data_IF_582550148069
#
_entry.id   IF_582550148069
#
_cell.length_a   1.000
_cell.length_b   1.000
_cell.length_c   1.000
_cell.angle_alpha   90.00
_cell.angle_beta   90.00
_cell.angle_gamma   90.00
#
_symmetry.space_group_name_H-M   'P 1'
#
loop_
_entity.id
_entity.type
_entity.pdbx_description
1 polymer ?
#
# COMPACT_ATOMS: atom_id res chain seq x y z
N UNK A 1 -13.98 15.07 9.48
CA UNK A 1 -13.87 13.74 10.23
C UNK A 1 -12.33 14.17 9.89
N UNK A 2 -11.73 13.92 10.83
CA UNK A 2 -10.56 13.82 11.15
C UNK A 2 -9.71 12.55 11.49
N UNK A 3 -9.40 11.47 10.45
CA UNK A 3 -8.45 10.82 10.60
C UNK A 3 -6.75 10.76 10.97
N UNK A 4 -6.73 10.36 11.57
CA UNK A 4 -4.92 9.39 11.77
C UNK A 4 -4.64 9.03 10.74
N UNK A 5 -3.44 8.80 9.57
CA UNK A 5 -3.11 7.46 8.90
C UNK A 5 -1.97 7.15 9.46
N UNK A 6 -1.27 5.89 9.43
CA UNK A 6 -0.52 5.79 9.85
C UNK A 6 0.63 4.45 9.63
N UNK A 7 2.03 4.51 9.08
CA UNK A 7 2.27 2.84 8.14
C UNK A 7 1.70 2.82 6.85
N UNK A 8 0.84 3.54 6.12
CA UNK A 8 0.18 3.75 4.92
C UNK A 8 1.72 3.65 3.87
N UNK A 9 1.63 3.28 2.69
CA UNK A 9 2.57 3.10 1.77
C UNK A 9 2.00 4.22 0.08
N UNK A 10 3.03 4.76 0.36
CA UNK A 10 2.71 6.02 -0.87
C UNK A 10 3.87 6.07 -2.21
N UNK A 11 3.24 6.17 -3.27
CA UNK A 11 4.18 6.26 -4.19
C UNK A 11 3.83 7.59 -5.23
N UNK A 12 4.63 8.46 -5.91
CA UNK A 12 4.33 9.39 -6.93
C UNK A 12 4.36 8.94 -8.33
N UNK A 13 3.41 9.44 -9.12
CA UNK A 13 3.36 8.68 -10.48
C UNK A 13 2.81 10.18 -11.31
N UNK A 14 3.52 11.04 -12.09
CA UNK A 14 3.46 11.88 -12.77
C UNK A 14 3.06 12.75 -11.32
N UNK A 15 2.02 13.71 -11.81
CA UNK A 15 1.78 15.30 -10.47
C UNK A 15 0.41 14.19 -9.62
N UNK A 16 0.40 13.25 -9.15
CA UNK A 16 -0.24 12.20 -8.61
C UNK A 16 0.08 11.62 -7.32
N UNK A 17 0.52 12.03 -6.12
CA UNK A 17 0.47 10.96 -4.90
C UNK A 17 -0.08 9.85 -4.25
N UNK A 18 -0.19 9.10 -4.37
CA UNK A 18 -0.93 7.86 -4.46
C UNK A 18 -0.23 7.27 -2.65
N UNK A 19 -1.82 7.15 -2.34
CA UNK A 19 -1.58 6.00 -1.11
C UNK A 19 -2.57 5.15 -0.81
N UNK A 20 -2.18 3.87 -0.29
CA UNK A 20 -2.99 2.69 -0.05
C UNK A 20 -2.78 2.45 1.27
N UNK A 21 -3.46 1.42 2.15
CA UNK A 21 -3.07 0.93 3.48
C UNK A 21 -2.52 1.74 4.43
N UNK A 22 -2.14 1.14 5.16
CA UNK A 22 -1.90 1.73 6.66
C UNK A 22 -3.06 1.39 7.81
N UNK A 23 -2.95 2.35 8.81
CA UNK A 23 -3.89 2.08 9.66
C UNK A 23 -5.10 3.69 9.62
N UNK A 24 -5.74 3.47 9.92
CA UNK A 24 -6.89 4.58 10.40
C UNK A 24 -7.65 4.95 11.83
N UNK A 25 -7.22 5.66 12.53
CA UNK A 25 -8.23 5.92 13.76
C UNK A 25 -9.49 6.59 13.11
N UNK A 26 -10.64 6.40 13.91
CA UNK A 26 -11.96 6.72 13.83
C UNK A 26 -11.87 7.84 15.17
N UNK A 27 -13.07 8.39 15.37
CA UNK A 27 -13.20 9.12 16.55
C UNK A 27 -13.99 8.35 17.76
N UNK A 28 -13.70 7.13 17.87
CA UNK A 28 -13.64 6.18 19.00
C UNK A 28 -12.44 5.77 19.44
N UNK A 29 -11.52 6.00 18.80
CA UNK A 29 -10.14 5.45 19.23
C UNK A 29 -9.72 6.11 20.27
N UNK A 30 -10.24 7.30 20.92
CA UNK A 30 -10.26 7.09 22.71
C UNK A 30 -10.25 6.33 23.64
N UNK A 31 -11.77 5.47 23.27
CA UNK A 31 -11.96 4.70 23.54
C UNK A 31 -11.43 3.36 23.51
N UNK A 32 -11.58 3.01 22.16
CA UNK A 32 -11.80 1.59 21.82
C UNK A 32 -10.01 1.25 22.18
N UNK A 33 -9.03 2.14 21.41
CA UNK A 33 -7.84 2.32 21.37
C UNK A 33 -7.31 1.41 19.80
N UNK A 34 -8.28 1.48 18.97
CA UNK A 34 -8.18 0.15 18.06
C UNK A 34 -7.75 1.07 16.60
N UNK A 35 -7.18 0.23 16.13
CA UNK A 35 -6.55 0.53 14.71
C UNK A 35 -7.30 -0.50 13.85
N UNK A 36 -7.64 0.41 12.48
CA UNK A 36 -8.47 -0.07 11.45
C UNK A 36 -8.13 -0.35 10.28
N UNK A 37 -7.75 -1.16 9.19
CA UNK A 37 -7.25 -1.52 8.07
C UNK A 37 -8.15 0.20 7.34
N UNK A 38 -6.57 0.59 6.53
CA UNK A 38 -7.67 1.61 5.26
C UNK A 38 -7.84 0.61 4.39
N UNK A 39 -9.22 1.08 4.32
CA UNK A 39 -9.10 0.24 2.56
C UNK A 39 -9.87 0.98 1.36
N UNK A 40 -9.46 2.04 1.74
CA UNK A 40 -9.58 3.26 0.85
C UNK A 40 -7.95 3.17 -0.17
N UNK A 41 -8.23 3.37 -1.96
CA UNK A 41 -6.97 3.93 -2.51
C UNK A 41 -7.30 5.26 -2.86
N UNK A 42 -6.48 6.02 -2.22
CA UNK A 42 -6.46 7.55 -2.59
C UNK A 42 -5.31 8.44 -3.63
N UNK A 43 -5.54 9.06 -3.96
CA UNK A 43 -4.56 9.88 -4.09
C UNK A 43 -4.85 11.32 -4.09
N UNK A 44 -4.00 12.34 -3.89
CA UNK A 44 -3.57 13.85 -3.91
C UNK A 44 -3.16 14.66 -5.47
N UNK A 45 -4.13 15.18 -5.91
CA UNK A 45 -3.66 15.89 -6.92
C UNK A 45 -2.76 17.00 -7.03
N UNK A 46 -1.78 16.90 -7.29
CA UNK A 46 -0.44 17.81 -7.13
C UNK A 46 -0.37 18.75 -7.70
N UNK A 47 -1.18 19.36 -8.75
CA UNK A 47 -1.43 20.26 -9.42
C UNK A 47 -2.92 20.65 -9.34
N UNK A 48 -3.82 20.56 -8.39
CA UNK A 48 -4.64 20.80 -8.07
C UNK A 48 -5.18 21.33 -6.52
N UNK A 49 -4.70 23.14 -5.95
CA UNK A 49 -4.65 22.70 -4.85
C UNK A 49 -6.21 23.55 -4.45
N UNK A 50 -6.75 22.95 -2.89
CA UNK A 50 -7.85 23.57 -2.92
C UNK A 50 -7.61 24.39 -1.29
N UNK A 51 -8.18 25.06 -0.50
CA UNK A 51 -8.27 25.26 0.59
C UNK A 51 -8.75 24.97 1.60
N UNK A 52 -8.06 24.21 2.56
CA UNK A 52 -8.19 23.59 3.69
C UNK A 52 -7.68 24.17 5.20
N UNK A 53 -8.97 25.19 6.43
CA UNK A 53 -8.44 25.39 7.38
C UNK A 53 -6.94 26.91 6.94
N UNK A 54 -7.06 27.48 5.97
CA UNK A 54 -6.55 28.71 5.23
C UNK A 54 -5.54 28.37 4.80
N UNK A 55 -5.01 27.29 4.50
CA UNK A 55 -3.72 26.91 3.80
C UNK A 55 -4.00 25.84 2.33
N UNK A 56 -3.14 26.27 1.93
CA UNK A 56 -3.41 25.02 0.24
C UNK A 56 -2.87 23.99 0.57
N UNK A 57 -4.10 23.10 0.08
CA UNK A 57 -3.51 21.55 0.13
C UNK A 57 -3.58 21.02 -1.23
N UNK A 58 -2.98 20.34 -1.75
CA UNK A 58 -3.23 19.08 -2.95
C UNK A 58 -4.64 18.35 -2.27
N UNK A 59 -5.67 18.29 -3.47
CA UNK A 59 -6.65 17.99 -3.54
C UNK A 59 -6.70 16.20 -3.20
N UNK A 60 -7.50 16.30 -1.89
CA UNK A 60 -7.69 14.65 -1.76
C UNK A 60 -9.30 13.75 -2.51
N UNK A 61 -8.42 12.51 -3.81
CA UNK A 61 -9.30 12.31 -4.06
C UNK A 61 -9.20 10.54 -3.51
N UNK A 62 -10.71 9.89 -3.22
CA UNK A 62 -10.73 8.79 -2.51
C UNK A 62 -11.58 8.19 -3.75
N UNK A 63 -11.95 7.73 -4.88
CA UNK A 63 -12.78 7.86 -5.70
C UNK A 63 -12.39 6.35 -6.44
N UNK A 64 -11.08 6.50 -6.07
CA UNK A 64 -10.18 5.21 -7.04
C UNK A 64 -11.02 3.53 -6.55
N UNK A 65 -10.78 2.47 -7.34
CA UNK A 65 -10.90 1.28 -7.56
C UNK A 65 -10.54 0.49 -6.49
N UNK A 66 -10.65 0.42 -5.59
CA UNK A 66 -10.47 -1.15 -4.82
C UNK A 66 -11.30 -2.59 -4.47
N UNK A 67 -11.46 -3.18 -5.03
CA UNK A 67 -11.76 -4.71 -4.30
C UNK A 67 -11.30 -5.18 -3.32
N UNK A 68 -12.50 -5.51 -2.22
CA UNK A 68 -12.29 -6.55 -0.77
C UNK A 68 -11.14 -7.77 -1.30
N UNK A 69 -11.37 -8.02 -2.31
CA UNK A 69 -9.85 -8.94 -2.30
C UNK A 69 -8.53 -8.80 -2.50
N UNK A 70 -8.09 -6.97 -2.62
CA UNK A 70 -7.50 -6.66 -2.55
C UNK A 70 -6.86 -6.94 -1.34
N UNK A 71 -5.58 -7.09 -1.09
CA UNK A 71 -5.50 -6.57 0.50
C UNK A 71 -5.17 -5.13 0.98
N UNK A 72 -5.38 -5.17 2.49
CA UNK A 72 -5.21 -3.92 2.87
C UNK A 72 -4.26 -3.97 4.42
N UNK A 73 -2.99 -3.99 3.99
CA UNK A 73 -1.92 -4.00 4.57
C UNK A 73 -1.18 -2.73 5.40
N UNK A 74 -0.59 -2.55 6.01
CA UNK A 74 0.32 -1.95 6.46
C UNK A 74 1.88 -2.30 6.98
N UNK A 75 2.84 -0.92 6.27
CA UNK A 75 4.12 -1.16 6.24
C UNK A 75 4.95 -1.69 4.98
N UNK A 76 3.51 -1.99 3.95
CA UNK A 76 4.32 -2.03 2.70
C UNK A 76 5.03 -1.27 1.74
N UNK A 77 5.14 -1.79 0.66
CA UNK A 77 6.01 -0.61 -0.31
C UNK A 77 4.88 -0.79 -1.58
N UNK A 78 4.37 0.53 -2.17
CA UNK A 78 4.18 0.99 -3.44
C UNK A 78 5.32 1.08 -4.34
N UNK A 79 5.67 0.11 -5.38
CA UNK A 79 6.79 0.72 -6.48
C UNK A 79 5.92 1.39 -7.54
N UNK A 80 6.62 2.85 -7.95
CA UNK A 80 5.45 3.29 -9.13
C UNK A 80 6.09 3.26 -10.35
N UNK A 81 5.82 3.16 -11.12
CA UNK A 81 5.85 2.90 -12.42
C UNK A 81 5.21 4.39 -13.47
N UNK A 82 6.10 5.08 -13.60
CA UNK A 82 5.82 6.37 -14.50
C UNK A 82 5.61 5.49 -15.97
N UNK A 83 6.27 5.27 -16.35
CA UNK A 83 6.45 4.35 -17.90
C UNK A 83 5.00 4.07 -18.16
N UNK A 84 4.37 2.99 -17.71
CA UNK A 84 3.34 2.09 -17.47
C UNK A 84 2.25 2.85 -17.19
N UNK A 85 2.19 3.57 -15.95
CA UNK A 85 1.60 4.01 -15.46
C UNK A 85 1.01 3.44 -14.52
N UNK A 86 1.74 2.87 -13.20
CA UNK A 86 0.75 1.58 -12.56
C UNK A 86 1.86 2.34 -11.27
N UNK A 87 1.46 1.30 -9.83
CA UNK A 87 2.10 0.51 -9.13
C UNK A 87 2.17 -0.39 -8.61
N UNK A 88 2.96 -0.86 -8.35
CA UNK A 88 2.98 -2.43 -7.72
C UNK A 88 2.65 -2.38 -6.54
N UNK A 89 1.96 -3.18 -5.09
CA UNK A 89 1.91 -2.97 -3.91
C UNK A 89 2.61 -4.57 -4.13
N UNK A 90 3.90 -4.38 -2.62
CA UNK A 90 4.68 -5.08 -2.06
C UNK A 90 4.94 -5.27 -0.48
N UNK A 91 4.98 -6.46 -0.40
CA UNK A 91 5.21 -6.32 1.54
C UNK A 91 4.01 -5.52 2.26
N UNK A 92 4.33 -5.75 3.04
CA UNK A 92 3.31 -5.50 4.34
C UNK A 92 2.57 -6.62 5.42
N UNK A 93 1.85 -6.45 6.18
CA UNK A 93 1.50 -7.31 6.95
C UNK A 93 -0.12 -7.16 7.24
N UNK A 94 -0.75 -8.10 7.95
CA UNK A 94 -2.64 -7.73 7.66
C UNK A 94 -2.30 -6.89 9.49
N UNK A 95 -3.20 -6.30 9.77
CA UNK A 95 -3.88 -5.62 11.09
C UNK A 95 -4.18 -6.66 11.43
N UNK A 96 -4.98 -7.88 11.56
CA UNK A 96 -5.53 -9.00 11.89
C UNK A 96 -5.03 -10.12 11.05
N UNK A 97 -4.69 -10.94 12.05
CA UNK A 97 -4.47 -12.22 11.39
C UNK A 97 -3.39 -12.54 10.57
N UNK A 98 -3.21 -13.41 9.27
CA UNK A 98 -2.31 -13.33 8.19
C UNK A 98 -3.16 -14.24 7.42
N UNK A 99 -2.48 -13.82 6.14
CA UNK A 99 -2.72 -13.98 4.52
C UNK A 99 -2.89 -15.62 4.64
N UNK A 100 -4.03 -16.19 4.49
CA UNK A 100 -3.90 -17.41 3.82
C UNK A 100 -3.78 -18.28 3.21
N UNK A 101 -3.51 -17.24 1.75
CA UNK A 101 -2.75 -17.24 0.36
C UNK A 101 -1.64 -17.13 0.60
N UNK A 102 -1.09 -17.79 -0.15
CA UNK A 102 1.03 -17.54 -0.69
C UNK A 102 0.86 -15.88 -1.04
N UNK A 103 1.76 -15.29 -1.38
CA UNK A 103 1.99 -13.71 -1.43
C UNK A 103 1.81 -13.67 -3.30
N UNK A 104 1.65 -12.86 -3.87
CA UNK A 104 1.22 -12.94 -5.16
C UNK A 104 1.32 -10.99 -5.26
N UNK A 105 2.36 -10.87 -6.55
CA UNK A 105 2.32 -9.76 -6.94
C UNK A 105 1.55 -8.60 -7.10
N UNK A 106 0.53 -7.58 -6.73
CA UNK A 106 -0.66 -7.01 -6.89
C UNK A 106 -0.14 -5.72 -7.63
N UNK A 107 -0.68 -5.45 -8.67
CA UNK A 107 -0.51 -3.88 -9.40
C UNK A 107 -1.83 -3.28 -9.60
N UNK A 108 -1.53 -2.20 -9.58
CA UNK A 108 -2.89 -1.29 -9.81
C UNK A 108 -2.74 -0.43 -10.72
N UNK A 109 -3.58 -0.62 -12.00
CA UNK A 109 -3.65 0.30 -13.45
C UNK A 109 -4.44 1.72 -13.08
N UNK A 110 -3.27 2.99 -13.83
CA UNK A 110 -4.39 4.41 -13.22
C UNK A 110 -5.08 4.57 -14.40
N UNK A 111 -4.48 3.90 -15.81
CA UNK A 111 -5.51 4.57 -17.01
C UNK A 111 -6.73 3.89 -17.04
N UNK A 112 -6.82 2.55 -16.15
CA UNK A 112 -8.21 1.49 -16.39
C UNK A 112 -8.86 1.64 -14.89
N UNK A 113 -8.14 2.38 -13.64
CA UNK A 113 -8.69 2.63 -12.96
C UNK A 113 -9.07 0.71 -12.11
N UNK A 114 -8.09 -0.01 -12.57
CA UNK A 114 -8.48 -1.23 -11.59
C UNK A 114 -6.80 -2.12 -11.48
N UNK A 115 -7.22 -3.05 -10.46
CA UNK A 115 -6.41 -4.03 -9.43
C UNK A 115 -6.20 -5.13 -10.49
N UNK A 116 -4.72 -5.36 -10.85
CA UNK A 116 -4.04 -6.71 -11.83
C UNK A 116 -3.26 -7.62 -10.82
N UNK A 117 -3.64 -8.96 -10.60
CA UNK A 117 -2.97 -10.05 -10.31
C UNK A 117 -1.65 -10.52 -10.39
N UNK A 118 -0.43 -10.40 -10.71
CA UNK A 118 0.80 -11.06 -11.87
C UNK A 118 0.73 -12.76 -10.53
N UNK A 119 0.28 -12.94 -9.79
CA UNK A 119 0.89 -14.39 -8.96
C UNK A 119 1.76 -13.84 -8.51
N UNK A 120 1.87 -15.23 -7.79
CA UNK A 120 2.94 -15.82 -7.04
C UNK A 120 4.10 -15.61 -8.15
N UNK A 121 5.45 -15.07 -7.08
CA UNK A 121 7.03 -15.87 -8.13
C UNK A 121 7.56 -17.07 -8.38
N UNK A 122 7.41 -17.20 -9.62
CA UNK A 122 8.16 -18.47 -9.68
C UNK A 122 9.83 -18.81 -9.53
N UNK A 123 10.19 -18.47 -8.36
CA UNK A 123 11.10 -18.48 -7.81
C UNK A 123 11.17 -19.67 -6.60
N UNK A 124 12.46 -20.38 -6.56
CA UNK A 124 12.80 -21.42 -5.36
C UNK A 124 13.51 -20.88 -4.33
N UNK A 125 13.77 -20.97 -3.58
CA UNK A 125 12.69 -20.71 -2.33
C UNK A 125 11.76 -19.46 -2.34
N UNK A 126 10.70 -19.45 -2.71
CA UNK A 126 9.51 -17.80 -2.67
C UNK A 126 10.23 -17.03 -1.71
N UNK A 127 9.95 -15.63 -1.78
CA UNK A 127 10.74 -14.36 -1.19
C UNK A 127 10.24 -14.43 0.53
N UNK A 128 10.66 -14.21 0.96
CA UNK A 128 9.83 -13.75 1.88
C UNK A 128 10.13 -12.40 2.46
N UNK A 129 8.45 -12.21 2.62
CA UNK A 129 7.70 -11.09 2.60
C UNK A 129 7.61 -10.42 4.15
N UNK A 130 8.30 -9.52 4.35
CA UNK A 130 8.35 -8.51 5.28
C UNK A 130 7.67 -7.48 5.16
N UNK A 131 7.62 -6.78 6.76
CA UNK A 131 6.72 -5.86 6.88
C UNK A 131 7.51 -4.78 7.34
N UNK A 132 7.60 -3.19 7.16
CA UNK A 132 8.54 -1.81 7.63
C UNK A 132 10.04 -2.00 6.81
N UNK A 133 10.07 -2.75 5.58
CA UNK A 133 11.24 -2.73 5.09
C UNK A 133 11.51 -1.49 4.20
N UNK A 134 12.35 -1.52 3.38
CA UNK A 134 13.25 -0.46 3.01
C UNK A 134 12.69 -0.63 1.39
N UNK A 135 12.25 -0.30 0.32
CA UNK A 135 11.96 -0.78 -0.90
C UNK A 135 12.21 0.73 -1.92
N UNK A 136 12.27 0.64 -3.14
CA UNK A 136 12.28 1.48 -4.12
C UNK A 136 11.85 0.52 -5.67
N UNK A 137 11.57 1.29 -6.41
CA UNK A 137 11.00 0.81 -7.77
C UNK A 137 11.88 1.78 -8.96
N UNK A 138 12.56 1.18 -10.06
CA UNK A 138 12.98 2.01 -11.10
C UNK A 138 12.12 1.20 -12.60
N UNK A 139 11.66 2.88 -12.71
CA UNK A 139 10.52 2.24 -13.84
C UNK A 139 11.29 1.91 -15.10
N UNK A 140 12.28 3.20 -15.45
CA UNK A 140 13.20 2.56 -16.62
C UNK A 140 13.83 1.54 -16.58
N UNK A 141 13.77 0.59 -15.85
CA UNK A 141 13.85 -0.72 -16.25
C UNK A 141 12.95 -1.88 -15.07
N UNK A 142 12.06 -1.72 -15.19
CA UNK A 142 10.71 -2.46 -14.26
C UNK A 142 11.20 -2.91 -13.43
N UNK A 143 12.27 -2.74 -12.85
CA UNK A 143 12.58 -3.53 -11.14
C UNK A 143 12.30 -2.66 -10.21
N UNK A 144 11.69 -3.65 -8.77
CA UNK A 144 11.82 -3.40 -7.65
C UNK A 144 12.35 -3.74 -6.66
N UNK A 145 12.98 -3.26 -6.01
CA UNK A 145 14.60 -3.98 -4.85
C UNK A 145 13.21 -3.35 -3.25
N UNK A 146 13.81 -4.34 -2.51
CA UNK A 146 13.30 -4.70 -1.27
C UNK A 146 14.32 -4.92 -0.27
N UNK A 147 14.26 -4.49 0.73
CA UNK A 147 15.95 -4.26 1.69
C UNK A 147 15.06 -4.24 3.13
N UNK A 148 15.48 -5.89 3.87
CA UNK A 148 15.19 -5.83 5.03
C UNK A 148 13.95 -6.25 5.29
N UNK A 149 13.29 -5.37 7.07
CA UNK A 149 11.74 -5.19 7.25
C UNK A 149 12.22 -6.58 8.59
N UNK A 150 10.49 -6.93 8.75
CA UNK A 150 10.11 -7.28 9.98
C UNK A 150 9.26 -8.52 9.36
N UNK A 151 9.64 -9.77 9.65
CA UNK A 151 8.57 -11.05 9.54
C UNK A 151 8.33 -11.37 10.59
N UNK A 152 6.76 -11.77 10.56
CA UNK A 152 5.85 -12.45 11.47
C UNK A 152 5.09 -13.20 10.84
N UNK A 153 4.03 -13.92 12.05
CA UNK A 153 3.40 -14.39 11.30
C UNK A 153 1.89 -13.64 10.56
N UNK A 154 2.69 -12.19 10.84
CA UNK A 154 0.99 -11.49 10.28
C UNK A 154 1.79 -10.67 8.94
N UNK A 155 2.56 -10.93 8.58
CA UNK A 155 3.43 -10.39 7.22
C UNK A 155 3.74 -11.97 6.20
N UNK A 156 4.20 -12.89 6.95
CA UNK A 156 3.96 -14.27 6.07
C UNK A 156 2.99 -15.42 6.83
N UNK A 157 2.43 -15.81 6.52
CA UNK A 157 1.85 -17.49 6.60
C UNK A 157 2.59 -18.49 7.18
N UNK A 158 2.07 -19.23 8.07
CA UNK A 158 3.38 -20.11 8.30
C UNK A 158 4.96 -19.71 9.19
N UNK A 159 5.00 -18.76 9.08
CA UNK A 159 6.41 -18.18 9.70
C UNK A 159 6.49 -18.68 11.22
N UNK A 160 7.62 -19.61 11.29
CA UNK A 160 7.98 -19.82 12.55
C UNK A 160 9.51 -19.22 13.56
N UNK A 161 9.75 -18.68 12.68
CA UNK A 161 10.94 -17.86 13.21
C UNK A 161 12.55 -18.66 12.31
N UNK A 162 13.40 -17.93 12.18
CA UNK A 162 14.94 -18.55 12.04
C UNK A 162 15.48 -19.06 13.06
#
# INVERSE_FOLDING_TARGET
MTFAEDAHQTTAIDDKLYIDGGWVNFDDFQQTHENYSNTWLAYHDLNNLVERGGDLWPDLNISLSKKDSIPSVHGGILWGDSVNKRFYLYAGEWNNGFSQDSYTLLSYDIIYDKWDDFGAPDITPPPKVASYGAGVGVSETGMGYYLGGWISNASMSGWTGD
#
